data_IF_757886275445
#
_entry.id   IF_757886275445
#
_cell.length_a   1.000
_cell.length_b   1.000
_cell.length_c   1.000
_cell.angle_alpha   90.00
_cell.angle_beta   90.00
_cell.angle_gamma   90.00
#
_symmetry.space_group_name_H-M   'P 1'
#
loop_
_entity.id
_entity.type
_entity.pdbx_description
1 polymer ?
#
# COMPACT_ATOMS: atom_id res chain seq x y z
N UNK A 1 18.28 10.31 5.23
CA UNK A 1 17.33 9.53 4.37
C UNK A 1 17.75 8.78 3.31
N UNK A 2 16.95 8.08 2.82
CA UNK A 2 17.08 7.06 1.59
C UNK A 2 16.52 7.71 0.09
N UNK A 3 17.07 7.89 -1.01
CA UNK A 3 17.09 8.30 -2.37
C UNK A 3 15.85 7.22 -3.02
N UNK A 4 14.66 7.59 -3.04
CA UNK A 4 13.52 6.81 -3.72
C UNK A 4 13.97 6.00 -5.17
N UNK A 5 14.64 6.78 -5.87
CA UNK A 5 15.67 6.18 -6.87
C UNK A 5 16.40 4.71 -6.68
N UNK A 6 17.22 5.15 -5.55
CA UNK A 6 18.04 4.50 -5.33
C UNK A 6 17.72 2.98 -4.74
N UNK A 7 16.53 3.00 -4.09
CA UNK A 7 15.87 2.18 -3.17
C UNK A 7 15.35 0.76 -4.65
N UNK A 8 14.66 1.50 -5.70
CA UNK A 8 13.79 1.15 -6.72
C UNK A 8 14.77 0.77 -8.15
N UNK A 9 15.72 1.26 -7.72
CA UNK A 9 17.17 0.19 -9.03
C UNK A 9 16.49 -0.65 -9.62
N UNK A 10 16.60 -1.94 -8.59
CA UNK A 10 16.68 -3.40 -9.08
C UNK A 10 14.74 -3.42 -9.49
N UNK A 11 13.94 -2.77 -9.14
CA UNK A 11 12.68 -3.29 -9.54
C UNK A 11 12.12 -1.97 -8.26
N UNK A 12 10.63 -1.31 -8.66
CA UNK A 12 9.90 -0.88 -8.26
C UNK A 12 9.12 -1.50 -7.05
N UNK A 13 9.51 -1.59 -6.32
CA UNK A 13 8.47 -2.13 -4.84
C UNK A 13 7.49 -1.47 -4.24
N UNK A 14 6.36 -1.18 -3.88
CA UNK A 14 5.48 -0.71 -2.54
C UNK A 14 4.35 -1.81 -2.44
N UNK A 15 4.29 -1.72 -1.06
CA UNK A 15 3.17 -2.06 -0.06
C UNK A 15 1.48 -1.80 -0.57
N UNK A 16 0.79 -2.64 -1.58
CA UNK A 16 -0.43 -2.39 -1.96
C UNK A 16 -0.61 -1.35 -3.27
N UNK A 17 0.87 -1.19 -3.63
CA UNK A 17 0.65 0.13 -4.69
C UNK A 17 0.98 1.59 -3.73
N UNK A 18 0.44 1.39 -2.26
CA UNK A 18 0.52 2.80 -1.98
C UNK A 18 1.96 3.55 -0.66
N UNK A 19 2.47 2.48 -0.25
CA UNK A 19 3.23 3.03 0.88
C UNK A 19 4.77 2.24 0.25
N UNK A 20 6.06 2.67 0.67
CA UNK A 20 7.33 1.95 0.61
C UNK A 20 8.20 2.01 1.35
N UNK A 21 8.75 0.61 2.34
CA UNK A 21 9.40 1.18 3.01
C UNK A 21 10.60 1.39 3.55
N UNK A 22 11.53 2.46 4.21
CA UNK A 22 12.29 3.34 4.19
C UNK A 22 11.83 4.56 3.82
N UNK A 23 10.28 5.24 3.61
CA UNK A 23 9.54 6.23 3.68
C UNK A 23 8.56 6.00 4.14
N UNK A 24 8.65 6.17 6.04
CA UNK A 24 7.51 6.54 6.74
C UNK A 24 6.81 7.97 6.03
N UNK A 25 5.93 7.57 6.80
CA UNK A 25 3.77 9.00 6.59
C UNK A 25 3.92 9.12 4.39
N UNK A 26 4.96 8.70 4.06
CA UNK A 26 5.31 9.13 2.59
C UNK A 26 3.89 7.89 1.86
N UNK A 27 2.82 8.63 0.85
CA UNK A 27 2.31 7.37 0.68
C UNK A 27 2.03 8.18 -1.19
N UNK A 28 1.92 7.48 -1.76
CA UNK A 28 1.57 7.54 -3.38
C UNK A 28 0.24 6.81 -3.85
N UNK A 29 -0.16 7.75 -5.31
CA UNK A 29 -1.65 7.07 -5.42
C UNK A 29 -1.21 6.74 -6.75
N UNK A 30 -1.53 5.67 -7.03
CA UNK A 30 -1.34 4.78 -8.18
C UNK A 30 -0.05 4.24 -8.20
N UNK A 31 0.78 3.74 -7.61
CA UNK A 31 2.14 3.67 -7.49
C UNK A 31 2.33 1.76 -8.05
N UNK A 32 3.79 1.42 -8.19
CA UNK A 32 3.87 0.42 -8.52
C UNK A 32 3.01 -0.68 -7.56
N UNK A 33 2.47 -1.74 -8.06
CA UNK A 33 1.81 -2.91 -7.45
C UNK A 33 0.55 -2.79 -7.28
N UNK A 34 -0.37 -1.71 -7.45
CA UNK A 34 -2.00 -1.14 -7.30
C UNK A 34 -2.32 -1.53 -8.85
N UNK A 35 -4.08 -1.19 -8.88
CA UNK A 35 -4.08 -1.92 -10.29
C UNK A 35 -3.85 -0.77 -11.36
N UNK A 36 -3.84 0.51 -11.09
CA UNK A 36 -3.93 1.56 -11.70
C UNK A 36 -4.41 1.49 -13.13
N UNK A 37 -3.62 1.36 -14.06
CA UNK A 37 -3.96 1.38 -15.55
C UNK A 37 -4.88 0.35 -15.85
N UNK A 38 -4.62 -0.53 -15.43
CA UNK A 38 -5.31 -2.15 -16.13
C UNK A 38 -6.79 -2.26 -15.71
N UNK A 39 -7.40 -0.99 -15.08
CA UNK A 39 -8.93 -0.93 -15.19
C UNK A 39 -9.22 0.59 -15.10
N UNK A 40 -10.25 1.13 -14.50
CA UNK A 40 -10.79 2.80 -14.58
C UNK A 40 -9.69 3.39 -13.50
N UNK A 41 -8.55 4.21 -14.08
CA UNK A 41 -7.89 4.96 -13.62
C UNK A 41 -8.36 5.58 -12.80
N UNK A 42 -9.39 6.04 -12.69
CA UNK A 42 -10.36 7.41 -11.69
C UNK A 42 -10.76 6.55 -10.67
N UNK A 43 -11.79 5.64 -10.88
CA UNK A 43 -12.08 4.60 -9.98
C UNK A 43 -10.81 4.17 -8.43
N UNK A 44 -9.75 3.73 -9.51
CA UNK A 44 -8.86 3.24 -8.62
C UNK A 44 -7.88 4.62 -7.63
N UNK A 45 -8.08 5.91 -8.43
CA UNK A 45 -7.49 7.22 -7.64
C UNK A 45 -8.33 7.65 -6.74
N UNK A 46 -9.85 7.33 -7.21
CA UNK A 46 -10.92 7.83 -5.92
C UNK A 46 -11.06 7.03 -4.37
N UNK A 47 -10.71 5.49 -4.96
CA UNK A 47 -10.08 4.69 -3.97
C UNK A 47 -8.96 4.98 -3.07
N UNK A 48 -7.90 4.91 -3.73
CA UNK A 48 -6.52 5.15 -3.36
C UNK A 48 -6.87 6.40 -2.30
N UNK A 49 -7.23 7.75 -2.79
CA UNK A 49 -7.42 8.59 -1.81
C UNK A 49 -8.72 8.44 -0.51
N UNK A 50 -9.47 8.08 -1.12
CA UNK A 50 -10.27 7.66 0.22
C UNK A 50 -9.78 6.76 1.38
N UNK A 51 -9.27 5.35 0.89
CA UNK A 51 -8.04 4.36 1.78
C UNK A 51 -6.70 5.23 2.94
N UNK A 52 -6.03 5.94 1.80
CA UNK A 52 -5.10 6.93 2.33
C UNK A 52 -5.93 8.02 3.78
N UNK A 53 -6.81 8.57 2.87
CA UNK A 53 -7.40 9.80 4.09
C UNK A 53 -8.03 8.99 5.27
N UNK A 54 -8.40 7.96 5.26
CA UNK A 54 -9.28 7.07 6.15
C UNK A 54 -8.07 6.66 7.09
N UNK A 55 -6.93 6.43 6.43
CA UNK A 55 -6.13 5.68 7.21
C UNK A 55 -5.24 6.64 8.35
N UNK A 56 -5.17 7.71 7.41
CA UNK A 56 -4.46 9.20 8.41
C UNK A 56 -5.49 9.56 9.17
N UNK A 57 -6.61 9.71 8.96
CA UNK A 57 -8.01 9.79 10.25
C UNK A 57 -7.22 8.94 11.28
N UNK A 58 -7.49 7.58 11.13
CA UNK A 58 -6.91 6.25 12.03
C UNK A 58 -5.95 6.49 13.15
N UNK A 59 -4.58 6.95 12.01
CA UNK A 59 -3.25 7.36 12.87
C UNK A 59 -3.60 8.78 13.76
N UNK A 60 -4.27 9.41 13.09
CA UNK A 60 -4.41 10.80 14.52
C UNK A 60 -4.94 10.29 15.30
N UNK A 61 -6.45 9.62 15.06
CA UNK A 61 -7.12 9.43 16.37
C UNK A 61 -6.90 8.21 17.22
N UNK A 62 -5.43 7.76 17.14
CA UNK A 62 -4.58 6.52 17.77
C UNK A 62 -3.25 7.13 18.02
N UNK A 63 -2.85 8.28 18.04
CA UNK A 63 -2.06 9.18 18.24
C UNK A 63 -0.52 8.84 17.93
N UNK A 64 -1.12 7.73 16.57
CA UNK A 64 0.01 7.53 15.80
C UNK A 64 0.79 8.14 14.85
N UNK A 65 1.98 8.84 15.49
CA UNK A 65 2.98 10.26 14.61
C UNK A 65 3.70 9.24 13.42
N UNK A 66 3.71 8.01 13.18
CA UNK A 66 4.68 7.72 12.36
C UNK A 66 4.53 6.31 11.73
N UNK A 67 4.11 5.74 10.98
CA UNK A 67 3.89 4.83 10.02
C UNK A 67 4.41 4.42 8.77
N UNK A 68 4.83 3.14 8.67
CA UNK A 68 5.78 2.35 7.53
C UNK A 68 5.27 1.35 6.95
N UNK A 69 5.34 0.96 6.05
CA UNK A 69 5.03 -0.40 5.08
C UNK A 69 6.54 -1.35 5.65
N UNK A 70 5.93 -2.38 6.16
CA UNK A 70 7.13 -3.51 6.35
C UNK A 70 7.88 -3.82 5.55
N UNK A 71 9.09 -4.39 5.39
CA UNK A 71 9.33 -4.81 4.16
C UNK A 71 9.25 -6.13 4.16
N UNK A 72 8.13 -7.10 5.02
CA UNK A 72 8.41 -8.55 4.94
C UNK A 72 6.27 -8.12 4.10
N UNK A 73 5.41 -7.38 4.17
CA UNK A 73 4.09 -7.21 3.79
C UNK A 73 4.64 -6.29 2.29
N UNK A 74 5.92 -6.37 1.88
CA UNK A 74 5.45 -5.47 0.71
C UNK A 74 6.56 -6.28 -0.08
N UNK A 75 7.01 -7.15 0.14
CA UNK A 75 8.16 -8.04 -0.34
C UNK A 75 6.91 -9.53 -0.48
N UNK A 76 6.04 -9.66 0.25
CA UNK A 76 4.41 -10.70 -0.36
C UNK A 76 3.78 -10.05 -1.15
N UNK A 77 3.29 -8.85 -1.01
CA UNK A 77 2.89 -8.20 -2.47
C UNK A 77 3.37 -8.64 -3.43
N UNK A 78 4.61 -7.96 -3.60
CA UNK A 78 5.22 -7.72 -4.80
C UNK A 78 5.39 -9.25 -5.38
N UNK A 79 6.04 -10.05 -4.78
CA UNK A 79 5.32 -11.49 -5.35
C UNK A 79 3.94 -12.40 -5.20
N UNK A 80 3.08 -12.13 -4.67
CA UNK A 80 1.74 -11.69 -5.10
C UNK A 80 1.15 -11.31 -6.17
N UNK A 81 1.57 -9.85 -6.72
CA UNK A 81 1.44 -9.52 -7.78
C UNK A 81 2.57 -9.86 -9.50
N UNK A 82 3.49 -10.70 -8.89
CA UNK A 82 4.23 -11.54 -10.26
C UNK A 82 3.61 -12.78 -10.31
N UNK A 83 3.18 -13.21 -8.83
CA UNK A 83 2.44 -15.03 -9.51
C UNK A 83 1.27 -14.48 -10.19
N UNK A 84 0.40 -13.65 -10.02
CA UNK A 84 -1.06 -12.88 -10.78
C UNK A 84 -0.48 -12.91 -12.22
N UNK A 85 0.32 -12.59 -12.33
CA UNK A 85 0.88 -11.85 -13.54
C UNK A 85 1.57 -13.01 -14.49
N UNK A 86 2.20 -13.61 -13.94
CA UNK A 86 2.68 -15.14 -14.50
C UNK A 86 1.29 -16.39 -14.92
N UNK A 87 0.29 -16.11 -14.33
CA UNK A 87 -0.84 -16.93 -14.92
C UNK A 87 -1.59 -16.87 -15.95
N UNK A 88 -0.96 -15.36 -16.76
CA UNK A 88 -2.01 -14.51 -17.67
C UNK A 88 -0.46 -14.44 -19.21
N UNK A 89 -0.69 -13.91 -20.24
CA UNK A 89 0.27 -13.64 -21.21
C UNK A 89 0.97 -12.18 -20.90
N UNK A 90 0.26 -11.58 -19.98
CA UNK A 90 1.40 -9.81 -19.53
C UNK A 90 2.42 -10.33 -20.30
N UNK A 91 3.25 -11.25 -18.88
CA UNK A 91 4.67 -11.33 -19.17
C UNK A 91 5.54 -11.94 -20.29
N UNK A 92 4.55 -12.70 -20.92
CA UNK A 92 5.15 -13.15 -22.60
C UNK A 92 4.97 -11.72 -23.58
N UNK A 93 4.58 -11.14 -23.31
CA UNK A 93 4.86 -9.28 -24.34
C UNK A 93 5.77 -8.32 -24.07
N UNK A 94 6.74 -8.47 -24.35
CA UNK A 94 7.73 -7.07 -24.22
C UNK A 94 7.27 -5.57 -24.35
N UNK A 95 6.26 -5.38 -23.40
CA UNK A 95 5.92 -4.35 -22.95
C UNK A 95 6.21 -2.95 -22.37
N UNK A 96 5.67 -1.95 -21.87
CA UNK A 96 5.95 -1.08 -20.79
C UNK A 96 5.85 -1.50 -19.60
N UNK A 97 4.23 -2.68 -19.42
CA UNK A 97 4.20 -3.29 -18.17
C UNK A 97 5.37 -3.71 -17.15
N UNK A 98 6.24 -4.88 -18.15
CA UNK A 98 7.32 -5.58 -17.88
C UNK A 98 8.68 -4.64 -17.85
N UNK A 99 8.22 -2.85 -17.95
CA UNK A 99 9.51 -2.66 -18.14
C UNK A 99 10.65 -2.55 -19.13
N UNK A 100 9.83 -3.37 -20.05
CA UNK A 100 11.01 -3.85 -21.40
C UNK A 100 11.16 -2.59 -22.21
N UNK A 101 10.77 -1.75 -21.85
CA UNK A 101 10.82 0.03 -23.40
C UNK A 101 12.22 0.29 -22.41
N UNK A 102 13.08 0.29 -21.53
CA UNK A 102 13.87 1.08 -21.00
C UNK A 102 15.26 0.09 -21.03
N UNK A 103 16.13 -0.08 -21.92
CA UNK A 103 17.29 -1.22 -21.95
C UNK A 103 17.97 -0.97 -20.52
N UNK A 104 18.63 -1.82 -19.96
CA UNK A 104 18.98 -2.05 -18.79
C UNK A 104 17.74 -2.05 -17.50
N UNK A 105 16.50 -1.54 -17.66
CA UNK A 105 15.84 -1.45 -16.52
C UNK A 105 15.12 -3.24 -15.58
N UNK A 106 14.92 -3.44 -14.41
CA UNK A 106 14.62 -4.58 -14.13
C UNK A 106 13.15 -5.04 -14.75
N UNK A 107 12.75 -5.87 -14.65
CA UNK A 107 11.97 -6.57 -16.31
C UNK A 107 10.63 -7.13 -14.59
N UNK A 108 10.16 -6.00 -13.85
CA UNK A 108 8.98 -6.74 -12.75
C UNK A 108 7.90 -6.25 -13.44
N UNK A 109 6.45 -6.64 -13.00
CA UNK A 109 5.35 -6.61 -13.81
C UNK A 109 5.16 -5.11 -12.94
N UNK A 110 4.59 -4.31 -12.99
CA UNK A 110 4.37 -2.83 -12.26
C UNK A 110 2.84 -2.36 -11.67
N UNK A 111 1.97 -3.71 -12.14
CA UNK A 111 0.67 -3.35 -11.98
C UNK A 111 -0.41 -4.68 -11.36
N UNK A 112 -0.88 -4.21 -10.52
CA UNK A 112 -1.92 -5.91 -10.08
C UNK A 112 -3.14 -5.77 -11.17
N UNK A 113 -3.15 -7.47 -11.37
CA UNK A 113 -4.44 -7.94 -12.46
C UNK A 113 -5.12 -8.62 -11.41
N UNK A 114 -5.49 -8.42 -10.31
CA UNK A 114 -6.51 -8.92 -10.29
C UNK A 114 -7.66 -8.43 -9.96
N UNK A 115 -8.21 -7.35 -10.85
CA UNK A 115 -9.39 -6.45 -10.51
C UNK A 115 -9.75 -5.51 -9.33
N UNK A 116 -10.16 -4.73 -9.97
CA UNK A 116 -10.24 -3.43 -9.07
C UNK A 116 -11.15 -3.88 -7.45
N UNK A 117 -12.10 -5.07 -7.66
CA UNK A 117 -13.02 -5.13 -7.02
C UNK A 117 -12.09 -6.04 -5.62
N UNK A 118 -11.64 -7.15 -6.02
CA UNK A 118 -10.42 -8.07 -5.62
C UNK A 118 -9.53 -6.73 -4.70
N UNK A 119 -8.84 -6.33 -5.35
CA UNK A 119 -7.58 -5.21 -4.70
C UNK A 119 -8.66 -4.29 -3.41
N UNK A 120 -9.82 -3.52 -3.70
CA UNK A 120 -10.52 -2.80 -2.62
C UNK A 120 -11.01 -3.70 -1.61
N UNK A 121 -11.58 -4.73 -1.80
CA UNK A 121 -12.13 -5.96 -0.80
C UNK A 121 -10.84 -6.00 0.01
N UNK A 122 -9.43 -6.43 -0.28
CA UNK A 122 -7.98 -6.61 0.26
C UNK A 122 -8.12 -5.54 0.88
N UNK A 123 -7.70 -4.41 0.16
CA UNK A 123 -7.66 -2.89 1.16
C UNK A 123 -8.57 -2.99 2.62
N UNK A 124 -9.59 -3.30 2.14
CA UNK A 124 -10.73 -3.02 3.63
C UNK A 124 -10.96 -3.97 4.23
N UNK A 125 -9.95 -5.26 4.16
CA UNK A 125 -9.78 -6.28 5.33
C UNK A 125 -8.24 -6.34 5.97
N UNK A 126 -7.56 -5.06 5.13
CA UNK A 126 -6.16 -4.46 5.79
C UNK A 126 -6.68 -3.39 6.62
N UNK A 127 -7.00 -2.90 6.43
CA UNK A 127 -7.73 -0.96 7.29
C UNK A 127 -8.78 -1.82 8.71
N UNK A 128 -9.65 -3.47 8.26
CA UNK A 128 -10.43 -3.37 9.28
C UNK A 128 -9.29 -5.00 10.63
N UNK A 129 -7.95 -5.02 9.99
CA UNK A 129 -7.06 -5.77 10.79
C UNK A 129 -5.89 -4.62 11.23
N UNK A 130 -6.82 -3.31 11.31
CA UNK A 130 -5.50 -2.64 12.09
C UNK A 130 -4.57 -1.87 11.16
N UNK A 131 -4.53 -2.22 9.98
CA UNK A 131 -3.84 -1.45 8.81
C UNK A 131 -2.29 -2.43 8.85
N UNK A 132 -2.87 -4.12 8.49
CA UNK A 132 -1.98 -4.98 8.78
C UNK A 132 -0.89 -4.61 7.38
N UNK A 133 0.37 -4.73 8.03
CA UNK A 133 1.39 -4.69 7.06
C UNK A 133 2.09 -3.76 7.45
N UNK A 134 1.24 -2.65 7.93
CA UNK A 134 2.12 -1.20 8.44
C UNK A 134 3.07 -1.31 9.75
N UNK A 135 3.80 -0.77 10.28
CA UNK A 135 4.96 -1.02 11.45
C UNK A 135 3.95 0.56 11.91
N UNK A 136 3.56 0.58 13.23
CA UNK A 136 2.97 1.85 14.13
C UNK A 136 3.88 2.53 14.95
N UNK A 137 4.52 3.63 14.71
CA UNK A 137 5.16 3.84 16.29
C UNK A 137 4.27 4.82 17.52
N UNK A 138 4.63 4.65 18.32
CA UNK A 138 4.18 5.55 19.73
C UNK A 138 2.48 5.34 19.80
N UNK A 139 1.86 4.34 20.02
CA UNK A 139 0.53 4.49 19.91
C UNK A 139 0.64 5.32 21.18
N UNK A 140 -0.18 5.73 21.21
CA UNK A 140 -0.59 6.75 22.62
C UNK A 140 -1.64 5.45 23.64
N UNK A 141 -1.05 5.47 24.88
CA UNK A 141 -1.93 4.69 25.96
C UNK A 141 -2.66 5.53 26.20
N UNK A 142 -4.07 5.59 25.36
CA UNK A 142 -5.32 6.00 26.42
C UNK A 142 -5.38 5.46 27.48
N UNK A 143 -5.33 5.79 28.21
CA UNK A 143 -5.37 5.94 30.14
C UNK A 143 -6.93 5.39 30.21
N UNK A 144 -7.43 4.24 30.50
CA UNK A 144 -8.42 3.90 30.35
C UNK A 144 -9.19 4.98 31.47
N UNK A 145 -10.21 5.71 30.44
CA UNK A 145 -10.74 7.08 31.41
C UNK A 145 -12.01 6.64 32.20
N UNK A 146 -11.50 6.50 33.94
CA UNK A 146 -12.56 6.31 34.99
C UNK A 146 -13.94 6.74 34.28
N UNK A 147 -14.69 5.16 34.14
CA UNK A 147 -16.16 6.08 34.08
C UNK A 147 -16.85 6.31 35.42
N UNK A 148 -17.30 6.91 35.48
CA UNK A 148 -18.24 6.91 36.93
C UNK A 148 -18.03 7.29 37.99
N UNK A 149 -17.56 8.89 38.40
CA UNK A 149 -18.36 9.03 39.77
C UNK A 149 -18.85 10.91 39.09
N UNK A 150 -20.39 10.40 38.71
CA UNK A 150 -21.47 11.77 39.00
C UNK A 150 -22.22 11.15 39.12
N UNK A 151 -22.75 10.43 40.15
CA UNK A 151 -23.99 10.18 40.53
C UNK A 151 -24.37 11.28 41.80
N UNK A 152 -24.59 11.95 42.31
CA UNK A 152 -24.79 12.83 43.41
C UNK A 152 -25.99 14.10 43.01
N UNK A 153 -26.86 13.43 43.18
CA UNK A 153 -27.90 14.58 44.14
C UNK A 153 -29.36 14.39 43.57
#
# INVERSE_FOLDING_TARGET
GRIMREQWRDGAESYLGLASPGFPNLFTVTGPGSPAILTNVIGSIEHHVEWIAEYIAYLRAEGITRTEATTEATEAWTAHVAELASMTLYPRAASWYMGANIPGKPRVFLAYIGGLHNYRDRCERIAADGYLGFAHADRARIPAGSAAAAAGS
#
